data_IF_726488754448
#
_entry.id   IF_726488754448
#
_cell.length_a   1.000
_cell.length_b   1.000
_cell.length_c   1.000
_cell.angle_alpha   90.00
_cell.angle_beta   90.00
_cell.angle_gamma   90.00
#
_symmetry.space_group_name_H-M   'P 1'
#
loop_
_entity.id
_entity.type
_entity.pdbx_description
1 polymer ?
#
# COMPACT_ATOMS: atom_id res chain seq x y z
N UNK A 1 -4.73 -29.45 -4.67
CA UNK A 1 -4.63 -28.28 -5.67
C UNK A 1 -3.38 -29.16 -6.51
N UNK A 2 -4.28 -29.52 -8.19
CA UNK A 2 -3.08 -29.70 -8.80
C UNK A 2 -2.23 -28.25 -9.70
N UNK A 3 -1.71 -28.75 -10.27
CA UNK A 3 -0.09 -27.57 -10.62
C UNK A 3 -1.18 -26.93 -11.71
N UNK A 4 -2.25 -27.04 -11.99
CA UNK A 4 -2.89 -26.04 -12.97
C UNK A 4 -3.24 -25.28 -12.04
N UNK A 5 -4.35 -25.71 -11.22
CA UNK A 5 -5.31 -24.70 -10.31
C UNK A 5 -4.26 -24.01 -9.28
N UNK A 6 -2.56 -24.25 -8.96
CA UNK A 6 -1.69 -23.18 -8.18
C UNK A 6 -1.00 -22.12 -9.41
N UNK A 7 -0.47 -22.46 -10.74
CA UNK A 7 -0.78 -21.57 -12.12
C UNK A 7 -1.89 -20.08 -11.74
N UNK A 8 -2.71 -21.28 -11.75
CA UNK A 8 -4.37 -20.12 -11.96
C UNK A 8 -4.29 -18.86 -11.05
N UNK A 9 -4.27 -19.97 -9.41
CA UNK A 9 -4.17 -19.08 -8.02
C UNK A 9 -3.36 -17.98 -8.31
N UNK A 10 -1.78 -18.82 -8.57
CA UNK A 10 -0.74 -17.45 -8.97
C UNK A 10 -0.84 -16.19 -9.30
N UNK A 11 -1.76 -16.39 -10.64
CA UNK A 11 -1.84 -15.39 -11.81
C UNK A 11 -3.00 -14.58 -11.17
N UNK A 12 -3.75 -14.96 -10.52
CA UNK A 12 -5.17 -14.27 -9.83
C UNK A 12 -5.15 -13.72 -8.78
N UNK A 13 -3.67 -14.41 -8.10
CA UNK A 13 -3.31 -13.25 -6.92
C UNK A 13 -2.70 -12.09 -7.06
N UNK A 14 -1.48 -12.45 -8.49
CA UNK A 14 -0.41 -11.16 -9.08
C UNK A 14 -1.95 -9.94 -9.73
N UNK A 15 -2.43 -10.53 -10.43
CA UNK A 15 -3.39 -9.57 -11.14
C UNK A 15 -4.31 -8.73 -10.54
N UNK A 16 -4.70 -9.39 -9.21
CA UNK A 16 -5.98 -8.93 -7.99
C UNK A 16 -5.79 -9.37 -6.98
N UNK A 17 -4.48 -7.99 -6.62
CA UNK A 17 -4.09 -8.07 -5.21
C UNK A 17 -4.79 -7.54 -4.07
N UNK A 18 -5.51 -7.48 -4.31
CA UNK A 18 -6.84 -6.86 -3.40
C UNK A 18 -8.15 -7.97 -2.80
N UNK A 19 -8.42 -8.64 -3.22
CA UNK A 19 -9.13 -9.94 -3.36
C UNK A 19 -9.24 -10.31 -1.83
N UNK A 20 -10.54 -10.49 -1.27
CA UNK A 20 -10.66 -11.03 -0.27
C UNK A 20 -10.17 -13.22 -0.22
N UNK A 21 -9.99 -13.87 0.33
CA UNK A 21 -9.55 -15.05 0.42
C UNK A 21 -10.81 -15.75 -0.74
N UNK A 22 -12.22 -15.64 -0.04
CA UNK A 22 -13.68 -15.93 -0.37
C UNK A 22 -13.67 -15.71 -2.09
N UNK A 23 -13.40 -14.28 -2.26
CA UNK A 23 -13.66 -13.92 -3.74
C UNK A 23 -12.72 -14.54 -4.86
N UNK A 24 -11.12 -14.55 -4.06
CA UNK A 24 -10.17 -15.83 -4.92
C UNK A 24 -10.66 -17.23 -5.21
N UNK A 25 -11.30 -17.63 -3.89
CA UNK A 25 -11.83 -19.08 -4.26
C UNK A 25 -12.83 -19.26 -5.17
N UNK A 26 -13.84 -18.49 -5.18
CA UNK A 26 -14.90 -17.99 -6.07
C UNK A 26 -14.90 -18.03 -7.47
N UNK A 27 -13.52 -17.42 -7.76
CA UNK A 27 -12.86 -17.45 -9.18
C UNK A 27 -11.89 -18.59 -9.60
N UNK A 28 -11.45 -19.53 -8.44
CA UNK A 28 -11.08 -20.98 -9.21
C UNK A 28 -11.87 -21.73 -9.85
N UNK A 29 -11.78 -22.26 -10.56
CA UNK A 29 -12.28 -23.89 -11.11
C UNK A 29 -12.67 -24.81 -10.54
N UNK A 30 -11.76 -25.00 -9.44
CA UNK A 30 -11.70 -25.99 -8.57
C UNK A 30 -12.45 -25.51 -6.97
N UNK A 31 -13.53 -26.70 -6.76
CA UNK A 31 -14.08 -26.28 -5.17
C UNK A 31 -13.38 -26.41 -3.77
N UNK A 32 -12.08 -26.01 -3.50
CA UNK A 32 -11.31 -25.89 -2.69
C UNK A 32 -11.64 -25.14 -1.65
N UNK A 33 -11.13 -25.34 0.27
CA UNK A 33 -11.99 -24.68 1.07
C UNK A 33 -10.53 -22.86 1.28
N UNK A 34 -11.66 -22.22 1.84
CA UNK A 34 -10.47 -21.07 1.55
C UNK A 34 -9.23 -21.29 2.66
N UNK A 35 -10.00 -21.62 3.68
CA UNK A 35 -8.35 -22.90 4.37
C UNK A 35 -7.62 -23.27 3.75
N UNK A 36 -7.75 -23.44 2.84
CA UNK A 36 -6.50 -24.53 1.61
C UNK A 36 -6.25 -23.54 0.66
N UNK A 37 -7.12 -22.78 0.37
CA UNK A 37 -6.43 -21.34 -0.67
C UNK A 37 -5.22 -20.39 0.14
N UNK A 38 -5.70 -19.84 1.38
CA UNK A 38 -5.22 -19.45 2.17
C UNK A 38 -3.95 -20.13 2.34
N UNK A 39 -3.69 -21.38 2.81
CA UNK A 39 -2.60 -21.98 3.19
C UNK A 39 -1.46 -22.01 1.53
N UNK A 40 -1.86 -22.46 0.39
CA UNK A 40 -1.65 -21.96 -0.60
C UNK A 40 -0.59 -20.34 -1.16
N UNK A 41 -1.19 -19.67 -0.98
CA UNK A 41 -1.14 -18.48 -1.05
C UNK A 41 0.18 -18.62 -0.21
N UNK A 42 0.48 -18.59 1.03
CA UNK A 42 1.20 -18.41 1.64
C UNK A 42 2.33 -19.12 1.29
N UNK A 43 2.16 -20.43 0.37
CA UNK A 43 3.49 -21.08 0.40
C UNK A 43 3.87 -20.82 -0.81
N UNK A 44 3.20 -19.81 -1.67
CA UNK A 44 3.26 -18.93 -2.73
C UNK A 44 4.66 -17.56 -2.17
N UNK A 45 4.56 -17.31 -0.61
CA UNK A 45 5.56 -16.30 -0.58
C UNK A 45 4.71 -14.96 -0.25
N UNK A 46 3.44 -14.90 -0.43
CA UNK A 46 2.45 -14.08 -0.40
C UNK A 46 1.62 -13.78 0.83
N UNK A 47 1.64 -12.57 1.53
CA UNK A 47 1.01 -12.82 2.45
C UNK A 47 -0.18 -10.97 2.28
N UNK A 48 -1.04 -11.18 3.28
CA UNK A 48 -2.12 -10.27 3.59
C UNK A 48 -1.48 -9.21 4.10
N UNK A 49 -1.49 -8.08 3.39
CA UNK A 49 -0.54 -7.07 4.33
C UNK A 49 -1.59 -5.48 3.71
N UNK A 50 -1.20 -4.11 5.03
CA UNK A 50 -1.46 -3.42 4.30
C UNK A 50 -0.88 -2.70 3.50
N UNK A 51 -1.75 -1.97 2.65
CA UNK A 51 -1.02 -0.56 1.75
C UNK A 51 -0.43 -0.44 1.93
N UNK A 52 1.12 0.66 2.06
CA UNK A 52 1.75 1.88 1.92
C UNK A 52 1.25 2.82 1.75
N UNK A 53 1.10 3.46 2.53
CA UNK A 53 0.44 5.61 1.54
C UNK A 53 1.51 5.77 0.23
N UNK A 54 1.26 6.16 -0.33
CA UNK A 54 1.93 6.52 -1.36
C UNK A 54 3.22 7.68 -0.97
N UNK A 55 4.30 7.16 -1.25
CA UNK A 55 4.80 8.33 -0.43
C UNK A 55 5.74 9.39 -1.18
N UNK A 56 5.02 9.33 -2.71
CA UNK A 56 5.68 10.15 -4.03
C UNK A 56 5.54 12.03 -3.22
N UNK A 57 6.32 12.76 -2.82
CA UNK A 57 6.30 13.93 -2.97
C UNK A 57 6.23 13.85 -4.62
N UNK A 58 5.83 15.19 -5.74
CA UNK A 58 6.10 15.00 -7.24
C UNK A 58 7.01 15.82 -6.83
N UNK A 59 7.86 15.25 -8.14
CA UNK A 59 9.07 15.56 -8.44
C UNK A 59 9.50 17.32 -8.22
N UNK A 60 8.45 17.71 -8.57
CA UNK A 60 8.91 18.94 -8.17
C UNK A 60 8.23 19.57 -6.96
N UNK A 61 7.56 18.70 -5.76
CA UNK A 61 7.37 19.28 -4.71
C UNK A 61 9.01 18.80 -3.94
N UNK A 62 9.69 17.95 -4.32
CA UNK A 62 10.57 17.33 -3.70
C UNK A 62 11.66 18.35 -3.87
N UNK A 63 11.95 19.35 -5.07
CA UNK A 63 12.69 19.83 -5.40
C UNK A 63 13.03 21.39 -4.89
N UNK A 64 11.24 21.62 -4.46
CA UNK A 64 10.54 22.95 -3.66
C UNK A 64 11.40 22.88 -2.43
N UNK A 65 11.07 21.34 -1.63
CA UNK A 65 11.40 21.39 -0.18
C UNK A 65 13.04 21.54 -0.32
N UNK A 66 13.52 20.70 -1.38
CA UNK A 66 15.17 20.95 -0.83
C UNK A 66 15.94 22.04 -1.57
N UNK A 67 15.00 22.87 -2.09
CA UNK A 67 15.80 24.55 -2.24
C UNK A 67 15.54 24.94 -1.07
N UNK A 68 13.93 24.80 -0.25
CA UNK A 68 13.63 25.40 0.65
C UNK A 68 14.49 25.07 2.18
N UNK A 69 14.90 23.43 2.14
CA UNK A 69 15.67 23.24 3.18
C UNK A 69 17.29 23.69 2.96
N UNK A 70 17.99 23.87 1.71
CA UNK A 70 18.77 24.64 1.73
C UNK A 70 19.52 26.39 2.18
N UNK A 71 18.23 26.88 1.52
CA UNK A 71 17.90 28.22 1.64
C UNK A 71 17.84 28.42 3.63
N UNK A 72 17.36 27.63 4.28
CA UNK A 72 17.28 27.26 5.56
C UNK A 72 17.97 26.45 6.50
N UNK A 73 19.18 26.07 6.03
CA UNK A 73 20.06 24.89 6.45
C UNK A 73 20.85 25.98 7.68
N UNK A 74 20.88 27.28 7.94
CA UNK A 74 21.53 27.91 8.87
C UNK A 74 20.75 28.97 9.60
N UNK A 75 19.55 29.02 9.53
CA UNK A 75 18.66 29.32 10.47
C UNK A 75 19.13 29.28 11.94
N UNK A 76 18.91 30.07 12.53
CA UNK A 76 18.83 29.70 13.67
C UNK A 76 17.19 29.95 14.63
N UNK A 77 17.60 29.41 15.75
CA UNK A 77 16.42 29.00 16.21
C UNK A 77 15.77 30.46 16.46
N UNK A 78 16.67 31.13 17.02
CA UNK A 78 15.73 32.54 17.09
C UNK A 78 14.88 33.26 15.56
N UNK A 79 15.44 32.53 14.75
CA UNK A 79 14.29 33.19 13.34
C UNK A 79 13.56 32.13 13.35
N UNK A 80 14.02 30.75 13.62
CA UNK A 80 12.14 30.16 13.84
C UNK A 80 11.25 30.16 14.80
N UNK A 81 11.94 30.96 16.37
CA UNK A 81 10.51 31.39 16.74
C UNK A 81 10.02 32.67 16.71
N UNK A 82 10.65 33.62 15.20
CA UNK A 82 9.77 34.48 14.66
C UNK A 82 8.31 34.10 14.20
N UNK A 83 8.83 32.70 13.39
CA UNK A 83 7.71 32.40 12.19
C UNK A 83 6.77 32.03 13.09
N UNK A 84 5.16 32.48 12.72
CA UNK A 84 4.03 32.58 12.82
C UNK A 84 3.65 30.77 11.99
N UNK A 85 3.65 30.09 12.27
CA UNK A 85 3.05 28.93 11.38
C UNK A 85 1.10 28.63 11.45
N UNK A 86 0.73 28.41 10.34
CA UNK A 86 -0.50 28.13 10.61
C UNK A 86 -0.78 27.08 9.35
N UNK A 87 -1.84 26.12 10.01
CA UNK A 87 -2.05 24.97 9.19
C UNK A 87 -3.32 24.56 9.56
N UNK A 88 -4.20 24.00 8.49
CA UNK A 88 -5.65 23.69 8.02
C UNK A 88 -6.02 22.70 8.27
N UNK A 89 -6.34 21.65 9.29
CA UNK A 89 -6.54 20.20 9.40
C UNK A 89 -8.28 19.93 9.40
N UNK A 90 -8.45 19.00 8.47
CA UNK A 90 -9.71 18.34 8.04
C UNK A 90 -9.68 17.39 9.45
N UNK A 91 -10.59 17.54 10.15
CA UNK A 91 -11.19 16.47 11.39
C UNK A 91 -12.46 15.55 10.63
N UNK A 92 -12.09 14.20 10.17
CA UNK A 92 -13.54 13.50 9.60
C UNK A 92 -14.08 12.52 10.76
N UNK A 93 -15.33 12.70 11.00
CA UNK A 93 -15.83 11.40 11.70
C UNK A 93 -16.43 10.49 10.57
N UNK A 94 -15.95 8.91 11.40
CA UNK A 94 -16.81 8.01 10.37
C UNK A 94 -16.29 7.60 9.18
N UNK A 95 -15.17 7.72 8.86
CA UNK A 95 -14.42 7.84 7.39
C UNK A 95 -14.40 5.75 7.78
N UNK A 96 -14.62 4.81 6.49
CA UNK A 96 -13.97 4.06 5.97
C UNK A 96 -12.22 3.65 6.61
N UNK A 97 -11.87 2.93 7.42
CA UNK A 97 -10.73 2.29 7.59
C UNK A 97 -10.17 2.63 6.06
N UNK A 98 -9.28 3.37 5.45
CA UNK A 98 -8.52 3.49 4.21
C UNK A 98 -7.42 2.47 4.50
N UNK A 99 -7.32 0.94 5.61
CA UNK A 99 -6.43 0.28 5.14
C UNK A 99 -6.90 -1.22 4.52
N UNK A 100 -6.34 -0.65 3.15
CA UNK A 100 -6.93 -1.53 1.82
C UNK A 100 -5.81 -2.45 2.38
N UNK A 101 -6.17 -4.15 2.14
CA UNK A 101 -4.94 -5.18 2.41
C UNK A 101 -4.82 -5.55 0.67
N UNK A 102 -3.40 -5.70 0.28
CA UNK A 102 -2.83 -6.68 -0.48
C UNK A 102 -2.18 -7.58 -0.45
N UNK A 103 -2.52 -8.69 -1.45
CA UNK A 103 -1.86 -9.88 -1.43
C UNK A 103 0.32 -9.89 -1.87
N UNK A 104 1.25 -9.85 -1.08
CA UNK A 104 2.54 -9.25 -1.71
C UNK A 104 3.08 -9.97 -0.72
N UNK A 105 4.68 -9.88 -1.67
CA UNK A 105 5.76 -10.52 -0.82
C UNK A 105 6.49 -9.24 -0.20
N UNK A 106 7.83 -9.70 0.62
CA UNK A 106 8.35 -8.32 1.45
C UNK A 106 8.68 -7.07 0.43
N UNK A 107 9.17 -7.81 -0.67
CA UNK A 107 10.32 -7.00 -1.37
C UNK A 107 9.26 -6.23 -2.29
N UNK A 108 7.97 -6.35 -2.79
CA UNK A 108 7.08 -5.84 -3.31
C UNK A 108 6.59 -5.22 -3.15
N UNK A 109 6.96 -4.45 -1.17
CA UNK A 109 6.14 -3.46 -0.69
C UNK A 109 5.95 -2.38 -1.56
N UNK A 110 6.56 -1.27 -2.52
CA UNK A 110 6.58 -0.23 -2.85
C UNK A 110 6.38 -0.26 -4.56
N UNK A 111 6.20 -1.80 -4.79
CA UNK A 111 5.47 -1.57 -6.57
C UNK A 111 4.49 -0.99 -6.18
N UNK A 112 3.98 -0.05 -7.13
CA UNK A 112 2.58 0.95 -7.63
C UNK A 112 1.38 -0.20 -7.35
N UNK A 113 1.30 -1.06 -7.77
CA UNK A 113 0.09 -2.07 -7.59
C UNK A 113 -0.22 -2.08 -6.22
N UNK A 114 0.64 -1.93 -5.48
CA UNK A 114 0.59 -2.03 -3.56
C UNK A 114 0.35 -1.22 -2.87
N UNK A 115 0.67 0.01 -3.63
CA UNK A 115 0.04 1.11 -2.66
C UNK A 115 -0.70 1.42 -2.76
N UNK A 116 -1.75 2.70 -1.84
CA UNK A 116 -2.54 2.71 -1.25
C UNK A 116 -2.76 4.20 -2.21
N UNK A 117 -4.52 4.27 -3.21
CA UNK A 117 -4.37 4.89 -3.94
C UNK A 117 -5.43 5.94 -3.06
N UNK A 118 -4.25 7.51 -3.28
CA UNK A 118 -5.22 8.67 -2.83
C UNK A 118 -6.25 9.08 -3.85
N UNK A 119 -7.46 8.52 -3.15
CA UNK A 119 -8.82 9.13 -3.74
C UNK A 119 -9.27 10.77 -3.27
#
# INVERSE_FOLDING_TARGET
MNERDHRELSRIITCHRRLTVAQVTNMLTTQVSTRTIQQEIHQLGKKSRITPKKPYLRTQDFQRQLVFAHEHQHCRITDWARAIWTKELLFELGKKSYWVRVWRTASEKFNLENLAVNH
#
